data_IF_383970321156
#
_entry.id   IF_383970321156
#
_cell.length_a   1.000
_cell.length_b   1.000
_cell.length_c   1.000
_cell.angle_alpha   90.00
_cell.angle_beta   90.00
_cell.angle_gamma   90.00
#
_symmetry.space_group_name_H-M   'P 1'
#
loop_
_entity.id
_entity.type
_entity.pdbx_description
1 polymer ?
#
# COMPACT_ATOMS: atom_id res chain seq x y z
N UNK A 1 16.33 28.53 40.60
CA UNK A 1 15.41 28.03 39.79
C UNK A 1 15.50 29.70 38.94
N UNK A 2 16.27 30.37 38.35
CA UNK A 2 16.40 31.75 37.35
C UNK A 2 15.80 30.82 36.19
N UNK A 3 14.55 32.03 36.20
CA UNK A 3 13.70 31.86 34.94
C UNK A 3 14.54 32.85 33.88
N UNK A 4 14.82 32.81 32.80
CA UNK A 4 15.30 33.88 31.59
C UNK A 4 14.32 34.76 30.95
N UNK A 5 14.58 35.70 30.83
CA UNK A 5 13.14 36.27 30.47
C UNK A 5 13.40 36.62 28.97
N UNK A 6 12.18 36.84 28.56
CA UNK A 6 11.81 37.03 27.08
C UNK A 6 11.71 38.20 26.69
N UNK A 7 12.89 38.06 25.56
CA UNK A 7 13.30 39.35 25.27
C UNK A 7 13.84 38.87 23.82
N UNK A 8 12.73 39.31 22.85
CA UNK A 8 12.87 40.53 21.56
C UNK A 8 12.05 39.87 20.32
N UNK A 9 11.42 41.67 20.80
CA UNK A 9 10.31 41.73 19.94
C UNK A 9 10.78 41.68 18.29
N UNK A 10 10.63 41.46 17.40
CA UNK A 10 10.99 41.74 16.44
C UNK A 10 10.33 42.47 15.41
N UNK A 11 11.02 43.81 14.98
CA UNK A 11 10.34 44.85 14.28
C UNK A 11 9.53 44.62 13.45
N UNK A 12 8.71 44.67 12.87
CA UNK A 12 7.96 44.98 11.80
C UNK A 12 8.64 45.82 10.94
N UNK A 13 8.69 45.03 9.63
CA UNK A 13 8.77 45.75 8.34
C UNK A 13 7.64 46.34 7.32
N UNK A 14 8.05 47.71 7.18
CA UNK A 14 7.27 48.66 6.05
C UNK A 14 6.82 47.71 4.89
N UNK A 15 5.20 47.89 4.74
CA UNK A 15 4.52 47.09 3.02
C UNK A 15 5.82 47.32 1.86
N UNK A 16 6.59 46.85 1.21
CA UNK A 16 6.50 47.30 -0.19
C UNK A 16 5.44 47.17 -0.77
N UNK A 17 5.50 48.06 -2.01
CA UNK A 17 4.69 48.55 -3.08
C UNK A 17 4.50 47.28 -3.98
N UNK A 18 2.99 46.70 -4.73
CA UNK A 18 2.79 45.61 -5.35
C UNK A 18 3.83 45.82 -6.80
N UNK A 19 4.47 44.73 -6.73
CA UNK A 19 5.18 44.39 -8.20
C UNK A 19 4.57 43.00 -8.80
N UNK A 20 3.78 43.29 -9.70
CA UNK A 20 2.98 42.69 -10.53
C UNK A 20 3.09 40.74 -10.34
N UNK A 21 2.27 40.43 -10.59
CA UNK A 21 1.58 38.57 -10.46
C UNK A 21 2.29 38.55 -11.56
N UNK A 22 2.88 37.39 -11.70
CA UNK A 22 2.97 36.16 -12.66
C UNK A 22 1.69 35.65 -12.24
N UNK A 23 0.64 34.50 -12.97
CA UNK A 23 -0.48 33.72 -12.33
C UNK A 23 0.28 32.65 -11.46
N UNK A 24 -0.54 33.23 -10.31
CA UNK A 24 0.13 31.61 -9.51
C UNK A 24 -0.55 30.25 -10.18
N UNK A 25 -0.37 29.45 -10.40
CA UNK A 25 -0.90 27.80 -10.45
C UNK A 25 -0.97 27.82 -9.21
N UNK A 26 -2.69 27.04 -9.36
CA UNK A 26 -2.90 26.63 -7.28
C UNK A 26 -2.15 25.65 -7.13
N UNK A 27 -1.04 26.13 -6.47
CA UNK A 27 -0.11 24.91 -5.34
C UNK A 27 -1.23 23.79 -4.40
N UNK A 28 -1.28 23.06 -5.25
CA UNK A 28 -2.14 22.15 -4.27
C UNK A 28 -1.69 21.89 -2.72
N UNK A 29 -2.46 22.62 -1.97
CA UNK A 29 -2.11 22.34 -0.64
C UNK A 29 -1.50 20.75 -0.18
N UNK A 30 -0.43 20.65 0.56
CA UNK A 30 0.28 19.28 1.27
C UNK A 30 -0.81 18.60 1.34
N UNK A 31 -1.81 17.58 1.35
CA UNK A 31 -2.43 17.01 2.12
C UNK A 31 -2.28 16.93 3.03
N UNK A 32 -2.84 16.97 4.11
CA UNK A 32 -2.65 16.61 5.88
C UNK A 32 -2.41 15.09 5.70
N UNK A 33 -1.53 14.05 6.25
CA UNK A 33 -1.36 12.88 5.76
C UNK A 33 -2.29 12.42 7.65
N UNK A 34 -3.50 11.60 6.65
CA UNK A 34 -4.86 11.12 7.88
C UNK A 34 -3.93 10.05 8.87
N UNK A 35 -4.65 10.00 9.52
CA UNK A 35 -4.10 9.41 11.09
C UNK A 35 -4.18 7.91 9.82
N UNK A 36 -3.33 7.43 9.86
CA UNK A 36 -3.16 5.96 9.76
C UNK A 36 -2.98 5.15 11.14
N UNK A 37 -3.89 3.97 11.27
CA UNK A 37 -3.93 2.45 12.45
C UNK A 37 -2.79 1.90 12.19
N UNK A 38 -1.67 1.80 13.32
CA UNK A 38 -1.11 0.57 12.56
C UNK A 38 -0.87 -0.48 13.58
N UNK A 39 -0.95 -1.37 12.88
CA UNK A 39 -0.99 -2.58 13.49
C UNK A 39 0.33 -3.53 13.64
N UNK A 40 0.45 -3.76 15.00
CA UNK A 40 2.08 -4.74 14.92
C UNK A 40 1.36 -6.41 14.89
N UNK A 41 2.28 -7.42 14.18
CA UNK A 41 2.10 -8.28 14.16
C UNK A 41 3.09 -8.68 15.40
N UNK A 42 2.88 -10.38 16.02
CA UNK A 42 3.82 -10.48 16.95
C UNK A 42 5.23 -11.37 16.39
N UNK A 43 6.41 -11.26 16.54
CA UNK A 43 7.49 -11.80 16.10
C UNK A 43 7.22 -13.33 15.82
N UNK A 44 6.28 -13.99 16.06
CA UNK A 44 6.19 -15.17 15.96
C UNK A 44 5.39 -15.79 15.06
N UNK A 45 4.22 -14.36 14.13
CA UNK A 45 3.33 -14.69 13.18
C UNK A 45 4.36 -13.41 12.16
N UNK A 46 5.30 -13.00 12.26
CA UNK A 46 6.41 -12.87 11.20
C UNK A 46 7.02 -13.77 10.57
N UNK A 47 8.09 -14.25 11.65
CA UNK A 47 8.55 -15.66 11.49
C UNK A 47 7.13 -17.08 10.93
N UNK A 48 6.53 -17.18 11.14
CA UNK A 48 5.39 -18.11 10.50
C UNK A 48 5.22 -17.59 8.86
N UNK A 49 5.07 -16.20 8.92
CA UNK A 49 4.81 -16.06 7.41
C UNK A 49 5.76 -16.24 6.77
N UNK A 50 7.42 -15.67 6.96
CA UNK A 50 8.28 -16.16 6.21
C UNK A 50 8.84 -17.42 6.05
N UNK A 51 8.67 -18.17 7.32
CA UNK A 51 8.96 -19.62 6.72
C UNK A 51 7.73 -20.23 5.84
N UNK A 52 6.53 -19.85 5.67
CA UNK A 52 5.28 -20.12 4.90
C UNK A 52 5.96 -19.87 3.16
N UNK A 53 6.13 -18.71 3.27
CA UNK A 53 6.78 -17.46 2.17
C UNK A 53 8.21 -18.93 1.47
N UNK A 54 9.07 -19.26 2.44
CA UNK A 54 10.13 -20.38 2.27
C UNK A 54 9.86 -21.30 1.53
N UNK A 55 8.99 -21.97 2.11
CA UNK A 55 8.59 -23.24 2.18
C UNK A 55 7.63 -23.77 0.99
N UNK A 56 7.13 -22.88 0.71
CA UNK A 56 5.95 -22.83 -0.59
C UNK A 56 6.59 -22.09 -1.77
N UNK A 57 7.57 -21.40 -1.84
CA UNK A 57 7.71 -20.39 -3.01
C UNK A 57 8.95 -20.33 -3.46
N UNK A 58 9.37 -20.80 -4.42
CA UNK A 58 10.41 -20.90 -5.33
C UNK A 58 10.88 -19.25 -5.03
N UNK A 59 12.03 -19.33 -5.49
CA UNK A 59 12.55 -17.73 -5.94
C UNK A 59 12.01 -16.41 -5.82
N UNK A 60 11.49 -16.70 -6.85
CA UNK A 60 10.30 -15.24 -7.44
C UNK A 60 9.24 -15.42 -7.11
N UNK A 61 8.27 -16.26 -6.02
CA UNK A 61 7.37 -16.19 -5.53
C UNK A 61 6.18 -16.93 -6.17
N UNK A 62 6.94 -17.73 -7.07
CA UNK A 62 6.35 -18.92 -8.09
C UNK A 62 5.88 -20.21 -7.88
N UNK A 63 5.40 -21.02 -7.76
CA UNK A 63 5.70 -22.63 -7.65
C UNK A 63 5.17 -23.00 -9.10
N UNK A 64 6.60 -23.30 -9.47
CA UNK A 64 6.33 -23.81 -11.09
C UNK A 64 6.38 -25.30 -11.26
N UNK A 65 6.52 -25.52 -10.29
CA UNK A 65 5.77 -27.35 -10.81
C UNK A 65 4.41 -27.35 -10.83
N UNK A 66 3.45 -26.63 -9.80
CA UNK A 66 2.57 -26.09 -9.55
C UNK A 66 1.97 -25.65 -10.69
N UNK A 67 2.48 -24.67 -11.68
CA UNK A 67 2.40 -24.23 -12.91
C UNK A 67 2.46 -25.02 -14.04
N UNK A 68 3.54 -25.83 -14.36
CA UNK A 68 3.32 -27.06 -15.51
C UNK A 68 2.34 -27.76 -15.10
N UNK A 69 1.85 -28.63 -14.02
CA UNK A 69 0.91 -29.30 -13.27
C UNK A 69 -0.71 -28.89 -14.00
N UNK A 70 -0.68 -27.47 -13.38
CA UNK A 70 -1.70 -26.76 -14.05
C UNK A 70 -2.26 -26.29 -15.49
N UNK A 71 -0.60 -26.02 -16.06
CA UNK A 71 -1.05 -26.16 -17.70
C UNK A 71 -0.69 -27.63 -18.39
N UNK A 72 -0.90 -28.66 -17.89
CA UNK A 72 -0.84 -29.74 -18.43
C UNK A 72 -2.62 -30.08 -17.84
N UNK A 73 -3.05 -29.60 -17.27
CA UNK A 73 -4.42 -30.26 -17.41
C UNK A 73 -5.25 -29.47 -17.75
N UNK A 74 -4.69 -27.93 -18.28
CA UNK A 74 -5.91 -27.20 -19.40
C UNK A 74 -5.66 -27.92 -20.52
N UNK A 75 -4.44 -28.53 -20.66
CA UNK A 75 -4.14 -28.86 -22.19
C UNK A 75 -4.97 -30.28 -22.66
N UNK A 76 -4.91 -31.05 -21.10
CA UNK A 76 -5.72 -32.00 -21.38
C UNK A 76 -7.58 -32.08 -20.95
N UNK A 77 -7.63 -30.65 -20.79
CA UNK A 77 -9.26 -30.29 -21.11
C UNK A 77 -9.62 -30.74 -19.62
N UNK A 78 -9.27 -31.27 -18.41
CA UNK A 78 -9.22 -31.91 -17.08
C UNK A 78 -9.34 -30.63 -16.34
N UNK A 79 -9.13 -29.65 -16.72
CA UNK A 79 -8.96 -28.53 -15.40
C UNK A 79 -10.87 -27.85 -15.19
N UNK A 80 -11.32 -27.70 -16.78
CA UNK A 80 -12.34 -27.68 -16.38
C UNK A 80 -13.63 -28.20 -16.07
N UNK A 81 -14.07 -28.13 -14.80
CA UNK A 81 -14.75 -28.85 -14.31
C UNK A 81 -16.19 -27.93 -13.87
N UNK A 82 -17.28 -28.54 -13.46
CA UNK A 82 -18.81 -27.82 -13.30
C UNK A 82 -18.41 -26.87 -11.81
N UNK A 83 -17.82 -27.90 -10.75
CA UNK A 83 -17.68 -27.17 -9.38
C UNK A 83 -16.24 -25.79 -9.58
N UNK A 84 -15.26 -26.42 -10.36
CA UNK A 84 -14.26 -25.27 -10.46
C UNK A 84 -15.57 -23.87 -11.01
N UNK A 85 -15.98 -23.87 -12.00
CA UNK A 85 -16.64 -22.79 -13.15
C UNK A 85 -17.65 -22.19 -11.57
N UNK A 86 -18.32 -22.82 -10.97
CA UNK A 86 -19.09 -22.38 -10.04
C UNK A 86 -18.75 -21.57 -9.34
N UNK A 87 -17.40 -21.80 -8.64
CA UNK A 87 -16.77 -21.55 -7.74
C UNK A 87 -15.92 -20.20 -7.87
N UNK A 88 -15.34 -20.27 -9.03
CA UNK A 88 -14.83 -18.87 -9.74
C UNK A 88 -15.64 -18.31 -10.21
N UNK A 89 -16.89 -18.43 -10.60
CA UNK A 89 -18.43 -17.30 -10.78
C UNK A 89 -18.58 -16.84 -9.16
N UNK A 90 -18.64 -17.75 -8.11
CA UNK A 90 -18.49 -16.76 -6.71
C UNK A 90 -17.76 -15.77 -6.49
N UNK A 91 -16.82 -16.32 -6.74
CA UNK A 91 -15.43 -15.55 -6.60
C UNK A 91 -15.29 -14.73 -7.41
N UNK A 92 -15.78 -14.68 -8.42
CA UNK A 92 -15.51 -13.09 -9.38
C UNK A 92 -17.05 -12.01 -8.82
N UNK A 93 -18.36 -12.45 -8.52
CA UNK A 93 -18.98 -11.92 -7.86
C UNK A 93 -18.90 -11.09 -6.73
N UNK A 94 -17.89 -11.99 -5.68
CA UNK A 94 -17.72 -11.42 -4.30
C UNK A 94 -16.66 -10.46 -4.53
N UNK A 95 -15.72 -10.59 -5.67
CA UNK A 95 -15.13 -8.97 -6.23
C UNK A 95 -15.78 -7.71 -6.44
N UNK A 96 -17.09 -7.65 -6.74
CA UNK A 96 -17.83 -6.58 -7.10
C UNK A 96 -18.53 -5.91 -5.90
N UNK A 97 -18.70 -6.82 -4.84
CA UNK A 97 -19.24 -6.27 -3.62
C UNK A 97 -18.35 -5.80 -2.55
#
# INVERSE_FOLDING_TARGET
>A
MQIQGLQSAQAAQPAQRASQAPAAQPTAAPSAPRPTDSLQLSAEAQQLSQAQAANEVGQDGIRVEKVAALRQAIADGSYETPEKLDAALDRLLDTFA
#
